data_IF_582894850783
#
_entry.id   IF_582894850783
#
_cell.length_a   1.000
_cell.length_b   1.000
_cell.length_c   1.000
_cell.angle_alpha   90.00
_cell.angle_beta   90.00
_cell.angle_gamma   90.00
#
_symmetry.space_group_name_H-M   'P 1'
#
loop_
_entity.id
_entity.type
_entity.pdbx_description
1 polymer ?
#
# COMPACT_ATOMS: atom_id res chain seq x y z
N UNK A 1 -3.61 30.04 -27.60
CA UNK A 1 -4.79 29.95 -26.73
C UNK A 1 -4.56 28.28 -26.47
N UNK A 2 -4.44 28.09 -25.50
CA UNK A 2 -4.43 26.30 -25.31
C UNK A 2 -5.66 26.45 -23.98
N UNK A 3 -6.87 25.89 -24.72
CA UNK A 3 -8.26 25.46 -23.70
C UNK A 3 -7.99 24.15 -23.45
N UNK A 4 -7.34 24.18 -22.33
CA UNK A 4 -7.46 22.83 -21.14
C UNK A 4 -9.02 22.64 -20.88
N UNK A 5 -9.33 21.05 -21.28
CA UNK A 5 -10.52 20.77 -21.40
C UNK A 5 -11.44 20.89 -19.73
N UNK A 6 -12.30 21.88 -19.42
CA UNK A 6 -13.11 21.89 -18.00
C UNK A 6 -13.97 20.44 -18.05
N UNK A 7 -13.40 19.50 -18.01
CA UNK A 7 -13.99 18.15 -17.67
C UNK A 7 -14.92 18.33 -16.81
N UNK A 8 -16.48 18.31 -17.32
CA UNK A 8 -17.77 18.26 -16.28
C UNK A 8 -17.55 18.42 -14.71
N UNK A 9 -18.64 19.59 -14.61
CA UNK A 9 -18.99 19.33 -12.83
C UNK A 9 -19.68 18.63 -12.73
N UNK A 10 -19.27 17.85 -11.63
CA UNK A 10 -19.67 16.90 -10.81
C UNK A 10 -21.78 17.79 -10.74
N UNK A 11 -22.19 17.63 -11.26
CA UNK A 11 -23.69 18.20 -10.72
C UNK A 11 -24.31 17.48 -9.49
N UNK A 12 -25.17 18.04 -8.54
CA UNK A 12 -25.76 17.39 -7.44
C UNK A 12 -26.22 16.04 -7.41
N UNK A 13 -26.73 15.61 -8.99
CA UNK A 13 -27.61 14.42 -9.11
C UNK A 13 -26.82 13.74 -9.06
N UNK A 14 -25.12 13.77 -9.66
CA UNK A 14 -23.93 12.69 -9.38
C UNK A 14 -23.87 12.12 -8.31
N UNK A 15 -23.20 13.08 -7.43
CA UNK A 15 -23.25 12.73 -5.85
C UNK A 15 -23.89 11.98 -5.36
N UNK A 16 -25.63 12.27 -5.36
CA UNK A 16 -26.36 11.78 -4.90
C UNK A 16 -26.98 10.19 -5.17
N UNK A 17 -26.28 9.65 -6.30
CA UNK A 17 -26.21 8.43 -6.89
C UNK A 17 -25.02 7.43 -6.71
N UNK A 18 -24.01 8.22 -6.39
CA UNK A 18 -22.60 7.60 -5.90
C UNK A 18 -22.88 6.48 -4.62
N UNK A 19 -21.71 5.53 -4.89
CA UNK A 19 -21.98 4.48 -3.68
C UNK A 19 -20.67 5.15 -2.60
N UNK A 20 -21.44 4.81 -1.27
CA UNK A 20 -21.20 4.86 0.14
C UNK A 20 -19.59 4.96 0.09
N UNK A 21 -18.85 3.67 -0.50
CA UNK A 21 -17.79 3.67 -0.68
C UNK A 21 -16.71 4.78 -1.27
N UNK A 22 -17.36 4.62 -2.36
CA UNK A 22 -16.54 6.10 -3.03
C UNK A 22 -16.77 7.49 -2.74
N UNK A 23 -17.84 7.89 -2.03
CA UNK A 23 -17.77 8.98 -1.43
C UNK A 23 -16.89 9.21 0.02
N UNK A 24 -16.78 8.17 0.72
CA UNK A 24 -15.75 8.40 1.81
C UNK A 24 -14.53 8.89 0.97
N UNK A 25 -13.72 7.86 -0.27
CA UNK A 25 -12.62 8.09 -0.76
C UNK A 25 -12.44 9.34 -1.44
N UNK A 26 -13.79 10.33 -1.97
CA UNK A 26 -13.97 11.11 -2.49
C UNK A 26 -14.02 12.40 -0.95
N UNK A 27 -14.32 12.38 -0.54
CA UNK A 27 -14.33 12.97 0.98
C UNK A 27 -12.63 13.05 1.43
N UNK A 28 -12.12 12.09 1.74
CA UNK A 28 -10.77 12.03 1.82
C UNK A 28 -9.79 12.31 1.13
N UNK A 29 -9.84 12.59 -0.10
CA UNK A 29 -9.06 13.13 -1.58
C UNK A 29 -9.15 14.92 -1.33
N UNK A 30 -10.38 15.39 -0.85
CA UNK A 30 -10.43 16.70 -0.80
C UNK A 30 -9.77 17.24 0.11
N UNK A 31 -10.13 16.58 1.26
CA UNK A 31 -9.83 16.63 3.09
C UNK A 31 -8.10 16.62 2.85
N UNK A 32 -7.48 15.80 2.03
CA UNK A 32 -5.79 15.81 1.92
C UNK A 32 -5.54 17.11 1.09
N UNK A 33 -6.16 17.52 0.07
CA UNK A 33 -6.05 18.53 -0.44
C UNK A 33 -5.88 19.93 0.26
N UNK A 34 -7.42 19.69 0.85
CA UNK A 34 -7.20 21.31 1.60
C UNK A 34 -6.57 21.57 2.58
N UNK A 35 -5.59 20.67 3.37
CA UNK A 35 -4.65 20.81 3.89
C UNK A 35 -3.59 21.08 3.73
N UNK A 36 -3.12 21.40 2.30
CA UNK A 36 -1.97 21.84 1.27
C UNK A 36 -2.56 22.92 0.81
N UNK A 37 -2.46 24.12 1.68
CA UNK A 37 -3.21 25.77 1.03
C UNK A 37 -1.91 25.85 0.12
N UNK A 38 -0.89 25.84 -0.17
CA UNK A 38 0.14 26.44 -1.15
C UNK A 38 -0.13 25.41 -2.31
N UNK A 39 -1.09 24.11 -2.41
CA UNK A 39 -1.48 23.98 -3.82
C UNK A 39 -2.88 24.38 -4.16
N UNK A 40 -3.69 24.93 -3.22
CA UNK A 40 -4.76 25.52 -3.39
C UNK A 40 -4.35 26.89 -4.45
N UNK A 41 -3.60 27.65 -3.84
CA UNK A 41 -3.30 29.02 -4.30
C UNK A 41 -2.80 29.01 -5.65
N UNK A 42 -2.28 27.48 -6.37
CA UNK A 42 -1.91 27.66 -7.63
C UNK A 42 -2.45 26.91 -8.48
N UNK A 43 -3.54 27.06 -7.62
CA UNK A 43 -5.26 26.77 -8.86
C UNK A 43 -5.45 28.22 -8.91
N UNK A 44 -6.54 28.33 -10.50
CA UNK A 44 -7.41 29.42 -10.86
C UNK A 44 -8.15 29.97 -10.28
N UNK A 45 -8.89 28.99 -8.99
CA UNK A 45 -9.49 29.64 -8.71
C UNK A 45 -9.40 29.54 -7.05
N UNK A 46 -8.18 29.12 -6.26
CA UNK A 46 -7.74 29.50 -5.31
C UNK A 46 -8.63 27.95 -4.63
N UNK A 47 -8.70 26.68 -5.22
CA UNK A 47 -9.47 25.83 -4.67
C UNK A 47 -10.78 25.88 -4.04
N UNK A 48 -11.12 26.74 -4.69
CA UNK A 48 -12.66 27.13 -4.75
C UNK A 48 -13.58 25.97 -4.76
N UNK A 49 -13.66 25.15 -6.46
CA UNK A 49 -13.92 23.91 -6.31
C UNK A 49 -14.18 22.86 -5.73
N UNK A 50 -12.84 22.84 -4.97
CA UNK A 50 -12.28 21.72 -4.20
C UNK A 50 -13.29 21.66 -2.18
N UNK A 51 -13.28 23.24 -2.27
CA UNK A 51 -14.37 23.60 -1.08
C UNK A 51 -15.54 23.34 -1.38
N UNK A 52 -16.15 23.51 -2.68
CA UNK A 52 -17.42 23.23 -2.78
C UNK A 52 -18.13 21.93 -3.28
N UNK A 53 -17.21 20.92 -3.83
CA UNK A 53 -16.90 19.40 -3.92
C UNK A 53 -17.24 19.00 -2.32
N UNK A 54 -15.67 18.95 -1.46
CA UNK A 54 -16.29 18.23 0.38
C UNK A 54 -17.53 19.07 0.48
N UNK A 55 -18.22 19.99 0.62
CA UNK A 55 -19.24 20.62 1.09
C UNK A 55 -20.38 19.83 0.94
N UNK A 56 -20.44 19.36 -0.57
CA UNK A 56 -21.28 18.36 -1.25
C UNK A 56 -21.23 16.94 -0.35
N UNK A 57 -20.08 16.57 -1.01
CA UNK A 57 -19.69 15.14 -0.37
C UNK A 57 -20.07 15.39 0.69
N UNK A 58 -19.53 16.02 1.99
CA UNK A 58 -20.29 16.13 3.42
C UNK A 58 -21.63 16.27 3.53
N UNK A 59 -22.36 17.16 2.89
CA UNK A 59 -23.78 16.93 3.52
C UNK A 59 -24.65 15.92 2.87
N UNK A 60 -23.70 15.44 1.73
CA UNK A 60 -24.64 13.81 1.47
C UNK A 60 -24.36 13.03 2.32
N UNK A 61 -23.24 12.95 3.07
CA UNK A 61 -22.90 11.65 3.92
C UNK A 61 -23.75 12.11 4.96
N UNK A 62 -24.13 13.54 5.65
CA UNK A 62 -24.77 13.57 7.03
C UNK A 62 -26.36 13.92 6.45
N UNK A 63 -26.78 13.53 5.11
CA UNK A 63 -28.03 13.22 4.74
C UNK A 63 -28.42 11.54 4.86
N UNK A 64 -26.85 10.92 4.30
CA UNK A 64 -27.27 9.21 4.44
C UNK A 64 -27.35 8.95 5.91
N UNK A 65 -26.32 9.78 6.61
CA UNK A 65 -26.07 9.37 8.00
C UNK A 65 -27.26 9.33 8.96
N UNK A 66 -28.10 10.74 8.73
CA UNK A 66 -29.53 11.19 9.59
C UNK A 66 -30.67 10.27 8.81
N UNK A 67 -30.14 9.78 7.45
CA UNK A 67 -31.62 9.15 6.68
C UNK A 67 -31.69 7.53 6.90
N UNK A 68 -30.79 7.11 7.96
CA UNK A 68 -30.75 6.05 8.16
C UNK A 68 -31.21 4.34 7.08
N UNK A 69 -30.76 4.29 6.22
CA UNK A 69 -30.46 3.57 5.03
C UNK A 69 -31.68 3.06 3.81
N UNK A 70 -32.49 4.13 4.17
CA UNK A 70 -33.83 3.93 3.65
C UNK A 70 -34.20 4.39 1.78
N UNK A 71 -33.10 4.03 1.17
CA UNK A 71 -33.01 4.17 -0.14
C UNK A 71 -32.30 3.35 -0.74
N UNK A 72 -31.85 1.98 -0.72
CA UNK A 72 -31.43 0.96 -1.59
C UNK A 72 -32.71 0.34 -1.95
N UNK A 73 -33.04 0.92 -2.75
CA UNK A 73 -34.52 0.53 -4.05
C UNK A 73 -34.40 1.21 -5.15
N UNK A 74 -33.91 1.05 -6.16
CA UNK A 74 -33.77 0.64 -7.64
C UNK A 74 -33.10 0.43 -8.23
N UNK A 75 -33.45 -0.52 -9.25
CA UNK A 75 -33.00 -1.25 -10.34
C UNK A 75 -31.64 -2.18 -10.39
N UNK A 76 -32.00 -3.47 -10.10
CA UNK A 76 -31.91 -4.17 -10.89
C UNK A 76 -30.57 -4.07 -11.94
N UNK A 77 -29.36 -5.03 -11.54
CA UNK A 77 -28.85 -5.98 -12.70
C UNK A 77 -28.61 -6.97 -12.15
N UNK A 78 -29.20 -8.11 -12.26
CA UNK A 78 -29.49 -9.59 -11.95
C UNK A 78 -28.25 -10.04 -12.34
N UNK A 79 -27.23 -11.14 -11.45
CA UNK A 79 -26.37 -12.09 -11.92
C UNK A 79 -24.65 -11.25 -11.61
N UNK A 80 -24.01 -12.17 -10.49
CA UNK A 80 -22.56 -11.88 -10.25
C UNK A 80 -22.11 -11.10 -8.84
N UNK A 81 -22.13 -11.09 -7.74
CA UNK A 81 -21.70 -10.49 -6.50
C UNK A 81 -22.03 -11.33 -5.23
N UNK A 82 -22.20 -13.05 -5.92
CA UNK A 82 -21.80 -13.85 -4.23
C UNK A 82 -20.20 -14.13 -3.76
N UNK A 83 -19.49 -13.89 -4.28
CA UNK A 83 -18.15 -14.55 -4.02
C UNK A 83 -17.25 -13.64 -3.20
N UNK A 84 -17.54 -12.38 -2.69
CA UNK A 84 -16.04 -11.66 -2.34
C UNK A 84 -15.99 -11.53 -0.80
N UNK A 85 -17.17 -11.83 0.01
CA UNK A 85 -17.88 -12.09 1.08
C UNK A 85 -17.11 -12.77 2.44
N UNK A 86 -16.83 -14.05 1.69
CA UNK A 86 -16.63 -15.68 1.88
C UNK A 86 -15.10 -15.83 2.50
N UNK A 87 -14.51 -15.30 1.18
CA UNK A 87 -12.47 -15.22 1.48
C UNK A 87 -12.46 -14.51 2.60
N UNK A 88 -12.58 -13.37 3.03
CA UNK A 88 -12.18 -12.53 4.44
C UNK A 88 -12.77 -12.87 5.58
N UNK A 89 -13.32 -14.11 5.57
CA UNK A 89 -14.07 -14.82 7.05
C UNK A 89 -12.97 -15.80 7.14
N UNK A 90 -12.40 -16.74 6.34
CA UNK A 90 -11.61 -17.73 6.56
C UNK A 90 -10.27 -16.64 6.80
N UNK A 91 -9.91 -15.80 6.44
CA UNK A 91 -8.18 -15.79 6.97
C UNK A 91 -8.51 -15.29 8.32
N UNK A 92 -9.63 -14.78 9.06
CA UNK A 92 -9.69 -14.17 10.44
C UNK A 92 -9.57 -15.53 11.14
N UNK A 93 -9.94 -16.60 10.93
CA UNK A 93 -9.89 -17.28 11.20
C UNK A 93 -8.99 -18.53 11.63
N UNK A 94 -8.01 -18.10 11.33
CA UNK A 94 -6.52 -19.35 10.31
C UNK A 94 -5.25 -18.35 11.81
N UNK A 95 -5.44 -17.10 12.24
CA UNK A 95 -4.26 -16.21 12.83
C UNK A 95 -4.38 -16.10 14.47
N UNK A 96 -5.86 -17.00 15.09
CA UNK A 96 -6.06 -16.76 16.50
C UNK A 96 -6.22 -17.90 17.13
N UNK A 97 -5.36 -19.16 17.13
CA UNK A 97 -5.78 -19.98 17.64
C UNK A 97 -4.47 -21.05 18.18
N UNK A 98 -3.59 -20.26 19.14
CA UNK A 98 -2.33 -21.08 19.67
C UNK A 98 -1.93 -20.01 20.96
N UNK A 99 -2.35 -20.21 21.97
CA UNK A 99 -1.44 -20.12 23.31
C UNK A 99 -2.48 -20.85 24.57
N UNK A 100 -2.49 -21.92 24.95
CA UNK A 100 -2.59 -22.15 26.11
C UNK A 100 -1.69 -23.58 26.14
N UNK A 101 -0.77 -23.74 26.99
CA UNK A 101 -0.18 -23.88 28.45
C UNK A 101 0.25 -25.69 28.20
N UNK A 102 0.93 -25.47 28.87
CA UNK A 102 1.84 -27.31 29.65
C UNK A 102 3.37 -27.67 28.35
N UNK A 103 4.02 -28.12 28.89
CA UNK A 103 4.79 -28.36 29.71
C UNK A 103 6.17 -28.83 29.87
N UNK A 104 7.22 -28.24 30.84
CA UNK A 104 8.41 -28.28 31.03
C UNK A 104 8.91 -30.06 30.80
N UNK A 105 9.62 -29.88 29.93
CA UNK A 105 10.99 -31.15 29.96
C UNK A 105 11.52 -31.17 28.68
N UNK A 106 12.81 -31.48 28.84
CA UNK A 106 13.83 -31.58 28.24
C UNK A 106 14.37 -33.12 27.47
N UNK A 107 15.00 -32.77 26.28
CA UNK A 107 15.58 -33.83 25.85
C UNK A 107 16.07 -33.77 23.88
N UNK A 108 17.10 -33.21 23.54
CA UNK A 108 17.79 -33.24 23.02
C UNK A 108 17.70 -33.71 21.09
N UNK A 109 18.46 -32.81 20.12
CA UNK A 109 18.06 -32.89 19.29
C UNK A 109 18.54 -33.72 18.30
N UNK A 110 17.37 -33.72 16.78
CA UNK A 110 18.02 -34.35 15.69
C UNK A 110 16.71 -34.06 14.17
N UNK A 111 17.93 -33.11 13.20
CA UNK A 111 17.87 -33.44 11.71
C UNK A 111 16.33 -32.67 11.11
N UNK A 112 16.96 -31.57 10.57
CA UNK A 112 16.07 -30.95 9.35
C UNK A 112 16.01 -32.14 8.15
N UNK A 113 14.52 -32.68 7.90
CA UNK A 113 14.46 -33.01 6.50
C UNK A 113 13.45 -31.88 5.62
N UNK A 114 13.46 -31.66 5.21
CA UNK A 114 12.58 -30.90 4.23
C UNK A 114 12.27 -31.58 3.09
N UNK A 115 10.52 -31.80 3.38
CA UNK A 115 10.15 -32.53 2.36
C UNK A 115 8.87 -32.02 1.92
N UNK A 116 9.39 -31.06 0.39
CA UNK A 116 8.30 -30.27 -0.12
C UNK A 116 7.18 -31.64 -0.81
N UNK A 117 6.17 -31.46 -0.15
CA UNK A 117 4.89 -32.48 -0.94
C UNK A 117 4.54 -31.28 -1.59
N UNK A 118 4.22 -31.61 -3.00
CA UNK A 118 3.44 -31.12 -4.09
C UNK A 118 3.11 -31.94 -5.31
N UNK A 119 2.99 -32.81 -5.14
CA UNK A 119 2.35 -33.55 -6.41
C UNK A 119 1.32 -33.50 -7.19
N UNK A 120 1.16 -33.32 -8.23
CA UNK A 120 -0.37 -33.43 -8.47
C UNK A 120 -1.58 -32.72 -8.59
N UNK A 121 -1.56 -31.69 -9.73
CA UNK A 121 -2.72 -31.61 -10.51
C UNK A 121 -2.14 -31.47 -12.07
N UNK A 122 -2.30 -32.03 -12.88
CA UNK A 122 -2.09 -31.91 -14.39
C UNK A 122 -3.22 -31.93 -14.76
N UNK A 123 -3.02 -30.84 -16.31
CA UNK A 123 -4.19 -31.12 -17.38
C UNK A 123 -5.06 -30.31 -17.84
N UNK A 124 -5.65 -29.36 -17.84
CA UNK A 124 -7.06 -28.42 -18.44
C UNK A 124 -6.80 -27.93 -19.62
N UNK A 125 -7.18 -27.51 -20.73
CA UNK A 125 -6.15 -26.79 -22.04
C UNK A 125 -6.86 -25.55 -21.72
N UNK A 126 -5.77 -24.09 -22.72
CA UNK A 126 -6.05 -23.14 -23.19
C UNK A 126 -6.45 -22.19 -22.43
N UNK A 127 -6.92 -22.15 -21.36
CA UNK A 127 -6.99 -20.88 -20.57
C UNK A 127 -5.73 -19.89 -20.29
N UNK A 128 -5.85 -18.61 -20.44
CA UNK A 128 -5.00 -17.51 -19.93
C UNK A 128 -5.25 -18.17 -18.27
N UNK A 129 -3.53 -18.58 -18.12
CA UNK A 129 -3.43 -19.01 -16.75
C UNK A 129 -3.63 -17.50 -16.05
N UNK A 130 -4.57 -17.13 -15.03
CA UNK A 130 -4.76 -16.02 -14.32
C UNK A 130 -3.65 -16.21 -13.34
N UNK A 131 -2.14 -15.73 -13.42
CA UNK A 131 -0.91 -15.48 -13.13
C UNK A 131 -1.44 -14.93 -11.80
N UNK A 132 -1.10 -15.45 -10.41
CA UNK A 132 -1.36 -15.11 -9.29
C UNK A 132 -0.55 -14.16 -8.90
N UNK A 133 -1.03 -13.06 -7.92
CA UNK A 133 -0.66 -11.96 -7.55
C UNK A 133 0.67 -11.99 -6.60
N UNK A 134 0.87 -13.03 -6.13
CA UNK A 134 1.88 -13.73 -5.34
C UNK A 134 3.18 -13.91 -6.67
N UNK A 135 2.98 -15.12 -7.74
CA UNK A 135 3.66 -15.12 -8.66
C UNK A 135 4.00 -13.93 -9.45
N UNK A 136 3.16 -12.59 -10.18
CA UNK A 136 3.92 -11.67 -10.59
C UNK A 136 4.43 -10.29 -9.90
N UNK A 137 4.50 -10.74 -8.38
CA UNK A 137 5.12 -9.80 -7.56
C UNK A 137 6.43 -10.47 -7.21
N UNK A 138 5.97 -11.60 -7.17
CA UNK A 138 7.73 -12.22 -7.37
C UNK A 138 8.92 -12.11 -8.23
N UNK A 139 7.99 -12.52 -9.26
CA UNK A 139 8.47 -12.28 -10.74
C UNK A 139 9.06 -10.62 -10.89
N UNK A 140 8.04 -9.76 -11.04
CA UNK A 140 8.57 -8.41 -10.67
C UNK A 140 9.27 -8.22 -9.81
N UNK A 141 9.89 -8.75 -8.67
CA UNK A 141 10.90 -8.34 -7.79
C UNK A 141 12.34 -8.78 -8.16
N UNK A 142 12.22 -9.95 -8.73
CA UNK A 142 13.23 -10.62 -9.48
C UNK A 142 13.80 -10.38 -10.55
N UNK A 143 12.74 -9.31 -11.50
CA UNK A 143 13.44 -9.26 -12.63
C UNK A 143 13.96 -7.67 -12.26
N UNK A 144 13.77 -6.80 -11.53
CA UNK A 144 14.41 -5.20 -10.60
C UNK A 144 15.14 -5.85 -9.13
N UNK A 145 15.90 -6.74 -9.02
CA UNK A 145 16.78 -7.61 -7.89
C UNK A 145 17.76 -6.83 -7.67
N UNK A 146 18.70 -6.21 -8.97
CA UNK A 146 19.76 -5.59 -9.17
C UNK A 146 19.76 -4.35 -9.71
N UNK A 147 18.40 -3.90 -10.31
CA UNK A 147 18.23 -2.52 -10.45
C UNK A 147 18.29 -1.18 -9.78
N UNK A 148 18.79 -0.46 -9.75
CA UNK A 148 19.83 0.79 -9.15
C UNK A 148 18.73 1.71 -9.97
N UNK A 149 18.21 2.70 -8.85
CA UNK A 149 17.22 3.97 -8.93
C UNK A 149 18.76 4.63 -9.90
N UNK A 150 17.61 5.38 -11.46
CA UNK A 150 18.95 6.24 -11.86
C UNK A 150 18.34 7.36 -11.23
N UNK A 151 19.30 7.96 -10.28
CA UNK A 151 18.75 9.13 -9.47
C UNK A 151 18.84 10.84 -10.58
N UNK A 152 19.90 10.80 -11.68
CA UNK A 152 19.62 11.79 -12.44
C UNK A 152 18.73 11.86 -13.32
N UNK A 153 18.24 10.83 -13.78
CA UNK A 153 17.37 10.75 -14.85
C UNK A 153 15.91 11.44 -13.83
N UNK A 154 15.62 10.63 -12.65
CA UNK A 154 14.40 11.22 -12.11
C UNK A 154 14.47 12.45 -11.70
N UNK A 155 15.75 13.18 -11.56
CA UNK A 155 15.46 14.72 -11.01
C UNK A 155 15.63 15.70 -12.31
N UNK A 156 16.31 14.79 -13.27
CA UNK A 156 15.99 15.83 -14.57
C UNK A 156 14.79 15.73 -15.56
N UNK A 157 14.24 14.68 -14.79
CA UNK A 157 12.70 14.69 -15.45
C UNK A 157 12.11 15.47 -14.40
N UNK A 158 11.75 15.38 -13.62
CA UNK A 158 11.19 16.34 -12.52
C UNK A 158 11.37 17.91 -12.67
N UNK A 159 12.54 18.37 -12.78
CA UNK A 159 12.99 19.17 -12.73
C UNK A 159 13.45 19.94 -13.78
N UNK A 160 13.75 19.77 -14.80
CA UNK A 160 14.30 19.86 -16.12
C UNK A 160 13.13 20.35 -16.69
N UNK A 161 13.67 22.57 -16.70
CA UNK A 161 12.64 23.17 -17.04
C UNK A 161 12.42 24.07 -15.84
N UNK A 162 12.60 23.64 -14.93
CA UNK A 162 12.04 24.79 -13.62
C UNK A 162 13.46 24.63 -12.91
N UNK A 163 14.61 23.89 -12.87
CA UNK A 163 15.88 24.37 -12.29
C UNK A 163 16.98 24.55 -13.58
N UNK A 164 18.15 25.52 -12.90
CA UNK A 164 19.18 25.77 -14.20
C UNK A 164 19.66 23.84 -14.10
N UNK A 165 21.75 24.03 -13.85
CA UNK A 165 21.74 22.82 -14.65
C UNK A 165 22.57 23.01 -13.25
N UNK A 166 23.14 24.11 -12.96
CA UNK A 166 23.92 24.11 -11.89
C UNK A 166 23.39 23.61 -10.77
N UNK A 167 21.91 23.76 -10.69
CA UNK A 167 21.16 23.76 -9.42
C UNK A 167 20.78 21.77 -9.23
N UNK A 168 20.73 21.40 -10.38
CA UNK A 168 20.37 19.81 -10.44
C UNK A 168 21.76 19.32 -10.42
N UNK A 169 22.83 19.53 -10.71
CA UNK A 169 24.36 19.04 -10.47
C UNK A 169 24.59 19.61 -8.68
N UNK A 170 23.87 20.59 -8.30
CA UNK A 170 24.18 20.47 -7.16
C UNK A 170 23.41 19.32 -6.14
N UNK A 171 22.20 19.30 -6.36
CA UNK A 171 21.14 18.34 -6.44
C UNK A 171 21.67 17.02 -5.79
N UNK A 172 22.30 16.57 -6.71
CA UNK A 172 22.74 15.03 -7.47
C UNK A 172 24.41 15.12 -6.34
N UNK A 173 25.10 15.65 -6.29
CA UNK A 173 26.17 15.82 -5.40
C UNK A 173 25.92 15.71 -4.34
N UNK A 174 25.01 16.01 -3.82
CA UNK A 174 24.25 16.40 -2.14
C UNK A 174 23.57 14.68 -1.78
N UNK A 175 23.56 14.00 -2.91
CA UNK A 175 23.24 12.50 -2.63
C UNK A 175 24.12 11.67 -2.62
N UNK A 176 24.36 10.88 -1.24
CA UNK A 176 25.21 9.98 -1.15
C UNK A 176 25.58 8.98 -2.17
N UNK A 177 26.78 8.66 -2.72
CA UNK A 177 26.94 7.39 -3.41
C UNK A 177 26.11 6.10 -2.56
N UNK A 178 24.79 5.44 -3.59
CA UNK A 178 24.58 4.33 -3.04
C UNK A 178 23.19 4.68 -1.66
N UNK A 179 22.82 6.13 -1.75
CA UNK A 179 21.93 6.35 -1.13
C UNK A 179 20.66 5.49 -1.24
N UNK A 180 20.52 5.33 -2.31
CA UNK A 180 19.13 4.22 -2.73
C UNK A 180 20.04 2.74 -2.72
N UNK A 181 19.63 1.80 -2.15
CA UNK A 181 20.12 0.45 -2.16
C UNK A 181 19.29 -0.28 -3.19
N UNK A 182 20.29 -1.25 -3.73
CA UNK A 182 19.83 -2.57 -4.72
C UNK A 182 18.15 -3.28 -3.41
N UNK A 183 17.49 -3.93 -4.45
CA UNK A 183 16.77 -4.92 -3.32
C UNK A 183 17.52 -6.33 -2.39
N UNK A 184 18.41 -6.39 -3.29
CA UNK A 184 19.72 -7.63 -2.46
C UNK A 184 20.69 -6.86 -1.31
N UNK A 185 20.90 -5.31 -1.49
CA UNK A 185 21.49 -4.36 -0.17
C UNK A 185 20.64 -3.78 0.34
N UNK A 186 19.40 -3.91 0.08
CA UNK A 186 18.43 -3.92 1.32
C UNK A 186 18.01 -5.32 1.91
N UNK A 187 17.78 -6.22 1.86
CA UNK A 187 17.72 -7.72 2.44
C UNK A 187 18.61 -7.90 3.00
N UNK A 188 20.26 -7.60 2.73
CA UNK A 188 21.78 -7.77 3.31
C UNK A 188 21.58 -7.26 4.51
N UNK A 189 21.22 -5.67 4.37
CA UNK A 189 20.97 -4.60 5.56
C UNK A 189 20.15 -5.11 6.27
N UNK A 190 19.33 -5.28 5.98
CA UNK A 190 18.41 -5.93 6.93
C UNK A 190 18.50 -7.30 7.95
N UNK A 191 18.99 -8.34 7.25
CA UNK A 191 19.26 -9.27 7.99
C UNK A 191 21.00 -9.47 8.85
N UNK A 192 21.48 -7.94 8.68
CA UNK A 192 22.66 -7.70 9.33
C UNK A 192 21.88 -7.21 10.64
N UNK A 193 21.41 -6.15 10.40
CA UNK A 193 20.50 -5.65 11.51
C UNK A 193 19.89 -6.25 12.41
N UNK A 194 19.18 -7.39 11.90
CA UNK A 194 18.45 -8.63 12.43
C UNK A 194 19.35 -9.58 13.48
N UNK A 195 20.35 -9.93 12.94
CA UNK A 195 21.86 -10.56 13.46
C UNK A 195 22.48 -9.66 14.70
N UNK A 196 22.11 -8.57 14.36
CA UNK A 196 22.83 -7.28 15.63
C UNK A 196 21.92 -7.50 16.48
N UNK A 197 20.78 -7.26 16.48
CA UNK A 197 19.44 -6.91 17.54
C UNK A 197 19.70 -8.42 18.25
N UNK A 198 20.26 -9.87 17.27
CA UNK A 198 19.73 -10.61 18.29
C UNK A 198 21.10 -10.53 19.22
N UNK A 199 21.91 -10.36 18.54
CA UNK A 199 23.50 -10.26 18.93
C UNK A 199 23.51 -9.48 20.86
N UNK A 200 22.80 -8.30 20.76
CA UNK A 200 22.24 -7.38 22.04
C UNK A 200 21.46 -7.87 22.84
N UNK A 201 20.41 -8.54 22.33
CA UNK A 201 19.10 -8.99 22.88
C UNK A 201 20.12 -10.47 23.99
N UNK A 202 20.65 -11.60 23.33
CA UNK A 202 21.80 -13.07 23.50
C UNK A 202 22.66 -11.97 24.76
N UNK A 203 23.59 -10.70 24.37
CA UNK A 203 23.83 -9.95 25.13
C UNK A 203 23.48 -9.30 26.72
N UNK A 204 22.40 -8.61 26.48
CA UNK A 204 21.06 -8.34 27.81
C UNK A 204 21.20 -9.55 28.88
N UNK A 205 20.77 -10.63 28.05
CA UNK A 205 20.53 -11.86 28.85
C UNK A 205 20.97 -12.66 29.19
N UNK A 206 22.49 -12.35 28.43
CA UNK A 206 23.75 -12.80 29.42
C UNK A 206 24.05 -11.77 30.66
N UNK A 207 24.17 -10.69 30.21
CA UNK A 207 24.69 -9.90 31.35
C UNK A 207 23.22 -9.98 32.54
N UNK A 208 22.17 -9.90 32.62
CA UNK A 208 21.27 -10.43 33.56
C UNK A 208 21.29 -11.59 34.11
N UNK A 209 21.88 -12.68 33.82
CA UNK A 209 22.34 -14.08 34.06
C UNK A 209 23.42 -13.89 35.18
N UNK A 210 24.38 -12.60 34.60
CA UNK A 210 25.41 -12.77 35.49
C UNK A 210 25.08 -11.97 37.08
N UNK A 211 23.95 -10.80 36.88
CA UNK A 211 23.86 -10.19 37.90
C UNK A 211 22.71 -10.46 38.95
N UNK A 212 22.05 -12.13 38.59
CA UNK A 212 21.22 -12.57 39.84
C UNK A 212 22.52 -13.90 40.42
N UNK A 213 23.60 -13.67 40.07
CA UNK A 213 24.90 -14.98 40.60
C UNK A 213 25.69 -13.26 41.86
#
# INVERSE_FOLDING_TARGET
>A
MLSIGMTAMDTEGDVTQMELSALLVHIERCERLLRHPTLLSRLPDEGETIRSRHALYVAERSRREVGGDASSSRKENDAVEGSVRQVERQISQMTLSTEEKSEKTATMPMECHASLNTDGWTVGAGGKAVESYEDVARAVGEKHRHSRIPVEMIVRQTFGGSLCEAEIQRMLCDVPPNFFLTHDETISMQRKLLSEERLEALTRLRNQRHAEL
#
